data_IF_966038753546
#
_entry.id   IF_966038753546
#
_cell.length_a   1.000
_cell.length_b   1.000
_cell.length_c   1.000
_cell.angle_alpha   90.00
_cell.angle_beta   90.00
_cell.angle_gamma   90.00
#
_symmetry.space_group_name_H-M   'P 1'
#
loop_
_entity.id
_entity.type
_entity.pdbx_description
1 polymer ?
#
# COMPACT_ATOMS: atom_id res chain seq x y z
N UNK A 1 -44.32 -42.55 -55.32
CA UNK A 1 -44.22 -41.66 -55.60
C UNK A 1 -43.82 -41.15 -54.04
N UNK A 2 -43.07 -39.77 -54.66
CA UNK A 2 -42.79 -38.99 -53.76
C UNK A 2 -43.18 -38.25 -52.47
N UNK A 3 -43.15 -38.26 -51.15
CA UNK A 3 -43.68 -37.38 -50.26
C UNK A 3 -42.51 -36.86 -49.10
N UNK A 4 -42.45 -35.63 -49.17
CA UNK A 4 -41.40 -35.03 -48.88
C UNK A 4 -41.10 -35.05 -47.50
N UNK A 5 -39.95 -35.07 -46.42
CA UNK A 5 -40.38 -34.59 -45.33
C UNK A 5 -38.67 -33.82 -45.12
N UNK A 6 -38.98 -32.58 -44.57
CA UNK A 6 -38.00 -31.90 -43.83
C UNK A 6 -37.16 -31.91 -42.64
N UNK A 7 -36.25 -32.79 -42.75
CA UNK A 7 -35.11 -32.49 -41.06
C UNK A 7 -35.27 -31.13 -40.71
N UNK A 8 -35.91 -30.41 -39.99
CA UNK A 8 -35.54 -29.46 -39.18
C UNK A 8 -34.17 -29.42 -38.49
N UNK A 9 -33.19 -29.47 -38.40
CA UNK A 9 -31.78 -29.17 -37.96
C UNK A 9 -32.06 -28.47 -36.94
N UNK A 10 -32.99 -28.32 -35.46
CA UNK A 10 -32.72 -27.33 -34.46
C UNK A 10 -31.33 -27.37 -34.13
N UNK A 11 -30.55 -26.44 -34.81
CA UNK A 11 -29.20 -26.76 -33.53
C UNK A 11 -29.50 -25.88 -32.51
N UNK A 12 -29.41 -25.97 -31.21
CA UNK A 12 -29.90 -25.45 -30.13
C UNK A 12 -28.32 -24.89 -30.07
N UNK A 13 -28.26 -23.35 -30.42
CA UNK A 13 -27.06 -22.22 -29.79
C UNK A 13 -27.90 -22.31 -28.44
N UNK A 14 -27.08 -23.00 -27.67
CA UNK A 14 -26.34 -22.34 -26.21
C UNK A 14 -26.15 -21.18 -26.68
N UNK A 15 -26.12 -19.80 -26.71
CA UNK A 15 -25.83 -18.90 -26.72
C UNK A 15 -24.86 -18.69 -24.82
N UNK A 16 -23.77 -19.30 -24.91
CA UNK A 16 -22.97 -19.23 -23.51
C UNK A 16 -23.25 -17.52 -23.29
N UNK A 17 -23.82 -16.52 -22.73
CA UNK A 17 -23.93 -15.37 -22.46
C UNK A 17 -22.65 -15.36 -21.63
N UNK A 18 -21.30 -15.79 -21.94
CA UNK A 18 -20.15 -15.29 -21.51
C UNK A 18 -20.56 -13.74 -21.04
N UNK A 19 -21.03 -13.68 -19.82
CA UNK A 19 -20.86 -11.79 -18.76
C UNK A 19 -19.30 -12.16 -18.20
N UNK A 20 -18.26 -12.98 -19.08
CA UNK A 20 -16.80 -12.35 -18.68
C UNK A 20 -16.95 -11.10 -18.67
N UNK A 21 -16.42 -9.94 -17.85
CA UNK A 21 -16.49 -8.67 -17.29
C UNK A 21 -15.03 -8.47 -18.53
N UNK A 22 -15.44 -7.62 -19.69
CA UNK A 22 -14.19 -7.59 -20.55
C UNK A 22 -13.02 -6.32 -20.65
N UNK A 23 -12.85 -6.91 -18.91
CA UNK A 23 -11.35 -7.02 -19.14
C UNK A 23 -10.50 -6.82 -19.78
N UNK A 24 -10.32 -6.43 -21.06
CA UNK A 24 -9.85 -6.93 -22.51
C UNK A 24 -8.23 -7.14 -22.19
N UNK A 25 -7.68 -7.36 -22.72
CA UNK A 25 -6.12 -7.39 -23.54
C UNK A 25 -5.99 -5.92 -23.75
N UNK A 26 -5.69 -4.72 -22.69
CA UNK A 26 -5.51 -3.32 -22.81
C UNK A 26 -4.31 -3.28 -22.00
N UNK A 27 -3.32 -3.62 -22.36
CA UNK A 27 -1.99 -3.49 -22.31
C UNK A 27 -1.14 -4.02 -20.88
N UNK A 28 -0.86 -5.09 -21.35
CA UNK A 28 0.34 -5.77 -20.31
C UNK A 28 1.29 -4.86 -20.31
N UNK A 29 1.63 -3.76 -20.27
CA UNK A 29 2.60 -2.79 -20.49
C UNK A 29 2.52 -1.43 -19.26
N UNK A 30 1.98 -1.36 -18.31
CA UNK A 30 1.85 -0.65 -17.42
C UNK A 30 3.11 0.22 -16.89
N UNK A 31 3.30 1.26 -17.06
CA UNK A 31 5.02 1.46 -16.02
C UNK A 31 5.06 1.74 -14.71
N UNK A 32 3.53 0.75 -14.33
CA UNK A 32 3.66 0.55 -13.03
C UNK A 32 2.73 -0.43 -12.82
N UNK A 33 3.01 -1.52 -11.48
CA UNK A 33 2.33 -2.87 -11.16
C UNK A 33 2.12 -2.99 -9.75
N UNK A 34 1.42 -3.71 -9.52
CA UNK A 34 1.25 -4.54 -7.81
C UNK A 34 1.77 -5.60 -8.38
N UNK A 35 2.53 -6.23 -7.56
CA UNK A 35 2.47 -7.94 -7.33
C UNK A 35 2.15 -8.30 -6.15
N UNK A 36 1.85 -9.40 -6.75
CA UNK A 36 1.52 -10.16 -5.67
C UNK A 36 2.16 -10.97 -4.49
N UNK A 37 3.07 -11.22 -4.38
CA UNK A 37 3.97 -11.22 -3.22
C UNK A 37 4.91 -10.38 -2.94
N UNK A 38 5.82 -10.29 -2.06
CA UNK A 38 7.41 -9.52 -1.39
C UNK A 38 8.78 -10.44 -2.45
N UNK A 39 7.94 -11.84 -2.80
CA UNK A 39 8.87 -12.08 -3.78
C UNK A 39 9.12 -12.40 -5.10
N UNK A 40 7.25 -11.83 -5.77
CA UNK A 40 7.83 -11.48 -7.04
C UNK A 40 8.64 -10.81 -7.95
N UNK A 41 9.21 -11.44 -8.62
CA UNK A 41 10.05 -10.95 -9.74
C UNK A 41 8.81 -10.25 -10.81
N UNK A 42 9.86 -9.10 -11.46
CA UNK A 42 9.16 -8.00 -12.15
C UNK A 42 10.05 -7.26 -12.91
N UNK A 43 9.88 -7.30 -14.04
CA UNK A 43 10.59 -6.50 -15.23
C UNK A 43 10.64 -5.07 -14.53
N UNK A 44 9.20 -4.30 -13.96
CA UNK A 44 8.73 -2.96 -14.12
C UNK A 44 9.36 -2.64 -12.90
N UNK A 45 9.91 -1.11 -12.92
CA UNK A 45 10.88 -0.77 -12.09
C UNK A 45 10.08 0.82 -10.91
N UNK A 46 8.90 0.51 -11.42
CA UNK A 46 7.25 1.29 -10.43
C UNK A 46 7.07 -0.15 -10.08
N UNK A 47 6.64 -0.27 -9.12
CA UNK A 47 6.00 -1.72 -8.71
C UNK A 47 5.24 -1.12 -6.74
N UNK A 48 4.35 -1.30 -6.13
CA UNK A 48 4.18 -2.06 -5.08
C UNK A 48 3.42 -2.99 -4.81
N UNK A 49 3.96 -3.40 -3.38
CA UNK A 49 3.00 -4.94 -2.78
C UNK A 49 2.37 -4.22 -1.87
N UNK A 50 1.24 -5.03 -1.60
CA UNK A 50 -0.27 -4.75 -0.33
C UNK A 50 -0.13 -6.20 0.45
N UNK A 51 0.48 -6.83 1.56
CA UNK A 51 -0.68 -7.98 2.44
C UNK A 51 -1.53 -8.14 2.15
N UNK A 52 -2.46 -7.20 1.58
CA UNK A 52 -4.30 -7.67 1.86
C UNK A 52 -3.94 -9.13 0.66
N UNK A 53 -3.66 -8.72 -0.48
CA UNK A 53 -3.75 -9.85 -1.81
C UNK A 53 -3.10 -11.69 -0.84
N UNK A 54 -2.30 -11.16 -0.19
CA UNK A 54 -1.65 -12.18 0.32
C UNK A 54 -2.87 -12.78 1.38
N UNK A 55 -3.60 -12.02 2.44
CA UNK A 55 -4.63 -12.61 3.40
C UNK A 55 -6.16 -13.48 2.74
N UNK A 56 -6.10 -12.50 1.49
CA UNK A 56 -7.46 -13.34 0.84
C UNK A 56 -7.37 -14.36 0.38
N UNK A 57 -5.52 -14.82 -0.08
CA UNK A 57 -5.13 -15.88 -0.33
C UNK A 57 -5.26 -17.15 0.71
N UNK A 58 -4.81 -16.64 1.82
CA UNK A 58 -4.83 -17.45 3.06
C UNK A 58 -6.33 -17.40 3.30
N UNK A 59 -7.35 -17.06 2.95
CA UNK A 59 -8.59 -17.16 3.02
C UNK A 59 -9.43 -18.38 2.50
N UNK A 60 -9.03 -18.18 1.20
CA UNK A 60 -9.40 -18.96 0.42
C UNK A 60 -8.95 -20.60 0.22
N UNK A 61 -7.54 -20.28 0.72
CA UNK A 61 -7.06 -21.76 0.74
C UNK A 61 -7.12 -22.60 2.19
N UNK A 62 -7.31 -21.91 3.35
CA UNK A 62 -7.57 -22.45 4.91
C UNK A 62 -9.11 -22.47 5.20
N UNK A 63 -9.67 -21.74 4.86
CA UNK A 63 -11.61 -21.95 5.06
C UNK A 63 -12.57 -22.41 3.93
N UNK A 64 -12.37 -21.91 2.59
CA UNK A 64 -12.28 -22.91 1.47
C UNK A 64 -12.29 -23.89 0.70
N UNK A 65 -10.88 -24.00 0.35
CA UNK A 65 -10.14 -25.14 -0.27
C UNK A 65 -9.64 -25.96 0.74
N UNK A 66 -9.12 -25.92 1.87
CA UNK A 66 -8.80 -26.52 3.26
C UNK A 66 -7.53 -27.27 3.03
N UNK A 67 -6.83 -26.34 1.77
CA UNK A 67 -5.72 -27.33 1.51
C UNK A 67 -4.85 -26.14 0.28
N UNK A 68 -4.02 -26.31 -0.02
CA UNK A 68 -2.70 -25.75 -0.67
C UNK A 68 -3.12 -25.34 -1.87
N UNK A 69 -3.70 -24.85 -2.93
CA UNK A 69 -4.19 -24.23 -3.53
C UNK A 69 -3.39 -25.02 -5.03
N UNK A 70 -3.91 -25.83 -5.84
CA UNK A 70 -2.77 -25.82 -7.33
C UNK A 70 -4.13 -25.59 -8.02
N UNK A 71 -3.19 -25.01 -9.28
CA UNK A 71 -4.22 -24.90 -10.69
C UNK A 71 -3.77 -25.90 -11.62
N UNK A 72 -5.00 -26.64 -12.12
CA UNK A 72 -5.07 -27.28 -12.96
C UNK A 72 -4.37 -27.40 -14.29
N UNK A 73 -3.45 -28.13 -15.26
CA UNK A 73 -2.23 -27.81 -15.82
C UNK A 73 -1.24 -26.49 -15.75
N UNK A 74 -1.25 -25.57 -14.45
CA UNK A 74 -0.11 -24.81 -14.26
C UNK A 74 0.10 -25.15 -13.26
N UNK A 75 0.59 -26.10 -12.76
CA UNK A 75 0.99 -26.89 -11.15
C UNK A 75 2.41 -26.26 -10.98
N UNK A 76 3.30 -25.85 -11.92
CA UNK A 76 4.16 -24.95 -11.77
C UNK A 76 4.21 -23.55 -10.99
N UNK A 77 3.36 -22.96 -11.42
CA UNK A 77 2.90 -21.75 -11.52
C UNK A 77 3.69 -21.34 -10.24
N UNK A 78 4.47 -19.92 -9.99
CA UNK A 78 5.39 -19.47 -9.01
C UNK A 78 4.96 -18.60 -8.40
N UNK A 79 3.60 -18.09 -8.69
CA UNK A 79 2.73 -17.15 -7.75
C UNK A 79 2.33 -17.34 -6.87
N UNK A 80 1.18 -18.90 -7.46
CA UNK A 80 0.58 -19.63 -6.94
C UNK A 80 1.40 -20.47 -5.52
N UNK A 81 2.34 -21.00 -6.34
CA UNK A 81 3.28 -21.34 -4.65
C UNK A 81 4.16 -20.84 -4.12
N UNK A 82 4.18 -19.04 -4.08
CA UNK A 82 4.47 -18.74 -3.40
C UNK A 82 3.33 -17.94 -2.41
N UNK A 83 2.19 -17.95 -2.81
CA UNK A 83 1.08 -17.52 -1.83
C UNK A 83 0.82 -18.33 -1.56
N UNK A 84 0.84 -19.33 -1.64
CA UNK A 84 0.24 -21.31 -0.39
C UNK A 84 1.74 -21.10 0.35
N UNK A 85 2.75 -20.26 1.07
CA UNK A 85 3.38 -20.31 1.45
C UNK A 85 2.74 -19.08 2.59
N UNK A 86 1.77 -18.79 2.61
CA UNK A 86 1.24 -17.48 3.57
C UNK A 86 2.25 -16.74 4.53
N UNK A 87 3.09 -16.33 3.74
CA UNK A 87 4.01 -15.18 4.43
C UNK A 87 3.50 -14.21 5.24
N UNK A 88 2.59 -13.26 4.57
CA UNK A 88 2.16 -12.13 5.84
C UNK A 88 0.67 -13.13 5.74
N UNK A 89 0.31 -12.66 7.09
CA UNK A 89 -0.84 -13.21 7.83
C UNK A 89 -1.56 -11.90 8.57
N UNK A 90 -2.81 -11.95 8.83
CA UNK A 90 -3.92 -11.05 9.49
C UNK A 90 -3.27 -10.53 11.00
N UNK A 91 -2.86 -11.36 11.81
CA UNK A 91 -1.89 -11.37 13.12
C UNK A 91 -1.07 -10.37 12.76
N UNK A 92 0.02 -10.04 12.03
CA UNK A 92 0.71 -8.89 11.21
C UNK A 92 0.44 -7.77 10.89
N UNK A 93 -0.75 -7.38 11.64
CA UNK A 93 -1.72 -5.89 11.31
C UNK A 93 -2.57 -5.79 12.74
N UNK A 94 -2.73 -4.36 13.15
CA UNK A 94 -3.84 -4.34 14.22
C UNK A 94 -4.84 -4.56 14.15
N UNK A 95 -5.81 -5.56 14.92
CA UNK A 95 -7.31 -6.02 14.27
C UNK A 95 -8.08 -4.76 13.82
N UNK A 96 -8.07 -3.25 14.59
CA UNK A 96 -8.31 -2.36 14.09
C UNK A 96 -8.11 -1.57 13.02
N UNK A 97 -7.41 -2.09 12.00
CA UNK A 97 -6.51 -1.72 10.96
C UNK A 97 -7.08 -2.79 9.44
N UNK A 98 -7.67 -4.01 9.40
CA UNK A 98 -8.17 -4.55 8.74
C UNK A 98 -9.58 -4.88 8.71
N UNK A 99 -10.26 -5.12 7.67
CA UNK A 99 -11.59 -5.67 7.75
C UNK A 99 -11.39 -6.96 6.65
N UNK A 100 -12.41 -8.39 7.00
CA UNK A 100 -12.20 -9.22 6.29
C UNK A 100 -13.24 -9.81 6.41
N UNK A 101 -13.91 -10.67 5.32
CA UNK A 101 -14.92 -11.71 5.16
C UNK A 101 -14.83 -12.87 4.56
N UNK A 102 -15.29 -13.78 4.29
CA UNK A 102 -15.40 -14.49 3.29
C UNK A 102 -17.04 -15.39 3.37
N UNK A 103 -17.49 -15.83 2.49
CA UNK A 103 -18.91 -16.78 2.00
C UNK A 103 -19.51 -17.10 0.44
N UNK A 104 -20.46 -17.20 0.88
CA UNK A 104 -21.06 -17.77 -0.85
C UNK A 104 -21.68 -16.05 -1.44
N UNK A 105 -21.28 -16.04 -2.49
CA UNK A 105 -21.78 -14.92 -3.46
C UNK A 105 -22.97 -14.74 -3.31
N UNK A 106 -23.49 -13.63 -2.79
CA UNK A 106 -25.20 -13.25 -2.64
C UNK A 106 -25.52 -11.48 -2.18
N UNK A 107 -26.48 -11.09 -2.70
CA UNK A 107 -26.73 -9.50 -2.40
C UNK A 107 -26.33 -9.36 -0.88
N UNK A 108 -26.30 -10.29 -0.04
CA UNK A 108 -26.45 -9.99 1.46
C UNK A 108 -25.42 -10.28 2.17
N UNK A 109 -24.68 -11.26 1.42
CA UNK A 109 -22.76 -10.52 1.48
C UNK A 109 -22.19 -9.46 1.18
N UNK A 110 -22.92 -8.81 0.48
CA UNK A 110 -22.70 -7.71 -0.61
C UNK A 110 -22.58 -6.69 0.57
N UNK A 111 -24.18 -6.69 1.24
CA UNK A 111 -24.65 -5.70 2.08
C UNK A 111 -23.70 -5.49 3.83
N UNK A 112 -23.90 -6.80 3.92
CA UNK A 112 -22.46 -7.17 4.93
C UNK A 112 -21.08 -6.38 5.00
N UNK A 113 -20.51 -6.60 4.22
CA UNK A 113 -19.20 -5.84 3.46
C UNK A 113 -19.21 -4.48 3.29
N UNK A 114 -20.55 -3.74 3.18
CA UNK A 114 -20.36 -2.20 3.02
C UNK A 114 -20.86 -2.03 3.54
N UNK A 115 -21.32 -2.44 5.16
CA UNK A 115 -22.11 -2.30 6.34
C UNK A 115 -20.91 -2.16 7.32
N UNK A 116 -19.90 -3.73 7.02
CA UNK A 116 -18.61 -3.45 7.95
C UNK A 116 -17.59 -2.52 7.73
N UNK A 117 -17.30 -2.28 6.35
CA UNK A 117 -16.45 -1.17 6.09
C UNK A 117 -17.20 -0.11 6.42
N UNK A 118 -17.86 0.41 6.69
CA UNK A 118 -18.72 1.25 6.80
C UNK A 118 -18.27 1.92 8.07
N UNK A 119 -18.93 0.96 8.88
CA UNK A 119 -18.91 1.01 10.60
C UNK A 119 -17.59 1.07 10.97
N UNK A 120 -16.70 0.15 10.40
CA UNK A 120 -15.39 -0.22 10.57
C UNK A 120 -14.78 1.02 10.84
N UNK A 121 -14.89 1.66 9.54
CA UNK A 121 -13.92 2.57 8.70
C UNK A 121 -14.40 4.27 8.25
N UNK A 122 -15.86 3.82 8.21
CA UNK A 122 -16.27 5.25 7.54
C UNK A 122 -16.16 5.13 5.95
N UNK A 123 -16.16 4.02 5.31
CA UNK A 123 -15.69 4.05 4.24
C UNK A 123 -15.95 3.04 3.78
N UNK A 124 -16.18 3.07 1.97
CA UNK A 124 -16.98 2.44 0.91
C UNK A 124 -15.83 1.68 -0.09
N UNK A 125 -15.88 0.89 -0.92
CA UNK A 125 -15.52 -0.13 -1.93
C UNK A 125 -15.48 -0.06 -2.98
N UNK A 126 -14.20 0.29 -3.69
CA UNK A 126 -13.94 0.63 -4.87
C UNK A 126 -14.30 -0.58 -6.24
N UNK A 127 -14.59 -2.33 -5.41
CA UNK A 127 -14.60 -3.19 -6.54
C UNK A 127 -15.64 -4.10 -6.13
N UNK A 128 -16.32 -4.05 -5.21
CA UNK A 128 -17.59 -4.45 -5.04
C UNK A 128 -18.88 -4.14 -6.37
N UNK A 129 -18.79 -2.84 -6.44
CA UNK A 129 -20.15 -2.70 -8.03
C UNK A 129 -19.15 -3.54 -9.36
N UNK A 130 -18.15 -4.01 -8.98
CA UNK A 130 -17.17 -4.56 -10.40
C UNK A 130 -17.73 -6.00 -10.50
N UNK A 131 -18.11 -6.70 -8.99
CA UNK A 131 -18.28 -8.23 -9.20
C UNK A 131 -19.72 -8.45 -9.53
N UNK A 132 -19.86 -10.06 -9.75
CA UNK A 132 -21.54 -10.50 -10.40
C UNK A 132 -21.85 -11.06 -8.87
N UNK A 133 -22.82 -10.54 -8.56
CA UNK A 133 -23.06 -10.53 -7.30
C UNK A 133 -24.22 -11.80 -7.57
N UNK A 134 -24.95 -12.63 -8.58
CA UNK A 134 -25.89 -13.84 -8.44
C UNK A 134 -25.19 -14.88 -7.50
N UNK A 135 -26.15 -15.68 -6.83
CA UNK A 135 -26.35 -16.83 -6.72
C UNK A 135 -25.43 -17.50 -7.16
N UNK A 136 -24.39 -19.02 -6.86
CA UNK A 136 -24.45 -19.62 -7.70
C UNK A 136 -23.63 -21.07 -6.91
N UNK A 137 -23.81 -22.38 -6.89
CA UNK A 137 -23.43 -23.00 -6.17
C UNK A 137 -21.75 -22.94 -6.61
N UNK A 138 -21.06 -23.44 -5.21
CA UNK A 138 -19.71 -23.02 -5.18
C UNK A 138 -19.02 -21.63 -5.55
N UNK A 139 -19.67 -21.03 -5.44
CA UNK A 139 -19.23 -19.24 -6.00
C UNK A 139 -19.20 -18.35 -4.67
N UNK A 140 -17.60 -18.23 -4.33
CA UNK A 140 -17.42 -17.54 -3.15
C UNK A 140 -16.31 -16.53 -3.25
N UNK A 141 -17.10 -15.65 -2.74
CA UNK A 141 -16.27 -14.28 -2.31
C UNK A 141 -14.95 -14.45 -1.04
N UNK A 142 -13.79 -14.28 -1.07
CA UNK A 142 -12.82 -13.73 -0.17
C UNK A 142 -12.57 -12.22 -0.16
N UNK A 143 -12.64 -11.76 0.44
CA UNK A 143 -12.71 -10.20 1.13
C UNK A 143 -11.70 -9.68 2.20
N UNK A 144 -10.93 -8.78 2.03
CA UNK A 144 -10.01 -8.00 2.93
C UNK A 144 -9.78 -6.34 2.04
N UNK A 145 -10.10 -5.73 3.29
CA UNK A 145 -9.83 -4.14 3.11
C UNK A 145 -8.52 -4.05 4.19
N UNK A 146 -7.90 -3.11 3.73
CA UNK A 146 -6.78 -2.38 4.68
C UNK A 146 -6.55 -0.99 4.86
N UNK A 147 -7.20 -0.28 5.99
CA UNK A 147 -7.10 1.08 6.34
C UNK A 147 -5.94 1.54 7.18
N UNK A 148 -5.14 2.37 6.72
CA UNK A 148 -4.08 3.04 7.48
C UNK A 148 -3.94 4.43 7.00
N UNK A 149 -4.15 5.24 8.54
CA UNK A 149 -4.31 6.95 8.50
C UNK A 149 -3.48 7.00 9.64
N UNK A 150 -2.20 7.84 9.26
CA UNK A 150 -1.63 7.91 10.53
C UNK A 150 -0.29 8.32 10.32
N UNK A 151 -0.31 9.91 11.29
CA UNK A 151 0.50 11.08 11.22
C UNK A 151 2.57 10.70 11.54
N UNK A 152 3.15 11.06 10.63
CA UNK A 152 4.18 11.33 11.13
C UNK A 152 4.35 12.05 12.90
N UNK A 153 5.25 11.82 13.50
CA UNK A 153 5.63 12.50 15.14
C UNK A 153 5.45 13.97 15.28
N UNK A 154 6.29 14.70 14.17
CA UNK A 154 6.03 16.28 13.79
C UNK A 154 5.60 15.75 12.42
N UNK A 155 5.10 16.91 11.84
CA UNK A 155 4.56 17.42 10.31
C UNK A 155 6.14 18.00 10.04
N UNK A 156 6.45 17.62 9.04
CA UNK A 156 7.82 18.12 8.39
C UNK A 156 7.36 19.51 7.38
N UNK A 157 8.47 19.98 7.09
CA UNK A 157 8.91 21.45 6.71
C UNK A 157 8.28 20.74 5.31
N UNK A 158 7.34 22.26 4.37
CA UNK A 158 7.39 21.90 2.74
C UNK A 158 8.71 22.48 2.45
N UNK A 159 9.32 21.83 1.28
CA UNK A 159 10.78 22.68 0.87
C UNK A 159 10.38 22.86 -0.61
N UNK A 160 11.24 23.46 -1.33
CA UNK A 160 11.18 23.52 -2.67
C UNK A 160 11.52 22.97 -3.74
N UNK A 161 9.64 23.26 -4.62
CA UNK A 161 10.39 22.07 -5.39
C UNK A 161 11.25 21.59 -6.13
N UNK A 162 11.87 20.45 -6.76
CA UNK A 162 12.89 20.33 -7.33
C UNK A 162 12.79 19.08 -8.25
N UNK A 163 13.57 18.60 -9.37
CA UNK A 163 13.79 17.40 -9.73
C UNK A 163 14.09 15.95 -9.50
N UNK A 164 13.21 15.17 -9.62
CA UNK A 164 13.00 13.63 -9.04
C UNK A 164 13.79 12.63 -10.36
N UNK A 165 15.21 11.88 -10.18
CA UNK A 165 15.99 11.86 -10.93
C UNK A 165 15.76 11.93 -12.49
N UNK A 166 15.87 11.49 -13.54
CA UNK A 166 15.71 11.74 -14.72
C UNK A 166 15.06 12.33 -15.18
N UNK A 167 13.73 13.02 -14.35
CA UNK A 167 12.70 13.74 -15.18
C UNK A 167 12.79 15.07 -14.78
N UNK A 168 12.69 15.66 -15.49
CA UNK A 168 12.91 17.27 -16.22
C UNK A 168 12.39 17.99 -15.75
N UNK A 169 11.33 18.13 -15.09
CA UNK A 169 10.27 18.82 -14.22
C UNK A 169 10.44 18.94 -13.15
N UNK A 170 9.74 19.98 -12.40
CA UNK A 170 10.06 19.73 -10.67
C UNK A 170 8.85 18.64 -10.20
N UNK A 171 8.77 17.83 -8.71
CA UNK A 171 8.11 17.98 -8.09
C UNK A 171 7.73 18.22 -6.72
N UNK A 172 6.92 18.52 -5.81
CA UNK A 172 7.30 19.09 -4.62
C UNK A 172 7.52 18.02 -3.44
N UNK A 173 8.48 18.44 -2.13
CA UNK A 173 8.66 18.08 -1.66
C UNK A 173 8.70 18.77 -0.10
N UNK A 174 8.67 17.15 1.16
CA UNK A 174 8.79 17.81 2.18
C UNK A 174 10.26 17.39 2.50
N UNK A 175 10.62 17.88 4.03
CA UNK A 175 11.50 17.09 5.02
C UNK A 175 12.01 18.08 5.91
N UNK A 176 13.64 17.71 6.03
CA UNK A 176 14.52 19.06 6.68
C UNK A 176 15.35 19.67 6.44
N UNK A 177 15.64 21.28 6.38
CA UNK A 177 16.80 21.62 6.04
C UNK A 177 17.52 22.78 7.06
N UNK A 178 18.83 23.55 6.67
CA UNK A 178 19.31 24.18 7.96
C UNK A 178 17.61 25.68 8.52
N UNK A 179 16.84 25.60 7.88
CA UNK A 179 15.83 26.36 8.66
C UNK A 179 14.95 25.24 9.22
N UNK A 180 15.16 24.63 9.18
CA UNK A 180 13.95 23.50 9.91
C UNK A 180 14.26 23.61 11.52
N UNK A 181 12.80 22.95 12.14
CA UNK A 181 12.93 23.03 13.67
C UNK A 181 13.51 22.05 13.99
N UNK A 182 14.67 21.95 14.90
CA UNK A 182 15.56 20.85 15.52
C UNK A 182 14.90 19.98 15.91
N UNK A 183 13.72 20.47 16.11
CA UNK A 183 12.69 19.06 16.93
C UNK A 183 12.42 17.86 16.16
N UNK A 184 12.35 18.49 14.78
CA UNK A 184 12.26 17.55 13.59
C UNK A 184 13.18 16.56 13.37
N UNK A 185 14.37 16.81 14.07
CA UNK A 185 15.71 15.92 13.63
C UNK A 185 15.73 14.33 14.33
N UNK A 186 14.78 14.67 15.54
CA UNK A 186 14.31 13.73 16.52
C UNK A 186 13.55 12.54 16.12
N UNK A 187 12.52 13.07 15.32
CA UNK A 187 12.07 12.42 14.76
C UNK A 187 12.06 11.43 13.19
N UNK A 188 13.14 11.65 12.75
CA UNK A 188 14.49 10.90 11.99
C UNK A 188 15.30 9.72 12.52
N UNK A 189 15.10 8.79 12.53
CA UNK A 189 16.13 7.43 12.85
C UNK A 189 17.00 6.75 11.18
N UNK A 190 18.38 7.11 11.42
CA UNK A 190 19.14 6.85 10.18
C UNK A 190 19.58 5.34 10.65
N UNK A 191 18.75 4.99 9.52
CA UNK A 191 19.50 3.26 9.69
C UNK A 191 20.84 3.12 9.14
N UNK A 192 20.87 3.50 7.88
CA UNK A 192 22.41 3.45 7.80
C UNK A 192 22.69 4.75 6.78
N UNK A 193 23.94 5.26 6.68
CA UNK A 193 24.11 6.35 5.49
C UNK A 193 25.95 5.48 4.53
N UNK A 194 25.98 5.27 3.82
CA UNK A 194 27.11 4.64 3.19
C UNK A 194 27.56 5.46 2.13
N UNK A 195 26.72 6.46 1.19
CA UNK A 195 26.68 7.32 0.42
C UNK A 195 25.30 8.15 0.09
N UNK A 196 25.27 9.36 -0.50
CA UNK A 196 24.40 9.77 -0.93
C UNK A 196 22.92 9.16 -1.89
N UNK A 197 23.97 8.13 -2.48
CA UNK A 197 22.84 6.93 -3.48
C UNK A 197 22.69 5.77 -2.74
N UNK A 198 22.93 5.58 -1.61
CA UNK A 198 23.08 4.28 -0.65
C UNK A 198 22.60 4.77 1.11
N UNK A 199 21.18 5.17 1.09
CA UNK A 199 21.00 5.19 2.63
C UNK A 199 19.89 4.64 3.29
N UNK A 200 19.62 4.04 4.28
CA UNK A 200 18.40 4.07 4.59
C UNK A 200 18.02 4.74 6.18
N UNK A 201 16.60 5.60 6.42
CA UNK A 201 16.30 6.47 7.76
C UNK A 201 14.94 5.90 7.78
N UNK A 202 14.46 5.59 8.73
CA UNK A 202 12.97 5.71 9.10
C UNK A 202 12.61 6.75 10.02
N UNK A 203 10.94 6.91 9.78
CA UNK A 203 10.57 8.32 9.74
C UNK A 203 9.46 8.01 10.81
N UNK A 204 9.33 8.43 12.40
CA UNK A 204 8.80 8.19 13.59
C UNK A 204 7.75 8.36 13.10
N UNK A 205 6.06 7.76 13.68
CA UNK A 205 4.70 8.43 13.48
C UNK A 205 4.36 8.16 15.28
N UNK A 206 2.98 8.99 14.91
CA UNK A 206 2.40 8.99 15.85
C UNK A 206 1.65 7.91 16.86
N UNK A 207 1.42 6.98 15.42
CA UNK A 207 0.49 5.47 15.96
C UNK A 207 1.62 4.55 16.60
N UNK A 208 1.08 3.10 16.15
CA UNK A 208 2.27 2.27 16.06
C UNK A 208 3.27 1.77 14.73
N UNK A 209 3.07 2.38 13.55
CA UNK A 209 3.44 2.58 11.91
C UNK A 209 4.80 3.21 12.43
N UNK A 210 5.74 2.89 11.31
CA UNK A 210 7.08 3.07 10.84
C UNK A 210 7.10 3.71 9.72
N UNK A 211 7.93 4.45 9.06
CA UNK A 211 7.97 4.70 7.55
C UNK A 211 9.38 4.90 7.65
N UNK A 212 9.69 3.63 6.76
CA UNK A 212 11.02 3.39 6.22
C UNK A 212 11.45 3.82 4.88
N UNK A 213 12.70 4.34 4.58
CA UNK A 213 12.41 5.04 3.29
C UNK A 213 14.05 4.80 3.00
N UNK A 214 14.55 4.24 1.87
CA UNK A 214 15.45 3.62 1.84
C UNK A 214 15.99 4.00 0.34
N UNK A 215 16.97 5.00 -0.26
CA UNK A 215 17.74 5.20 -1.29
C UNK A 215 18.17 4.22 -1.89
N UNK A 216 18.23 3.59 -2.91
CA UNK A 216 18.88 2.63 -3.62
C UNK A 216 18.84 2.73 -5.17
N UNK A 217 19.40 2.18 -5.92
CA UNK A 217 19.58 1.62 -7.36
C UNK A 217 18.99 0.14 -7.47
N UNK A 218 19.17 -0.30 -6.14
CA UNK A 218 19.02 -1.95 -6.68
C UNK A 218 17.78 -2.26 -7.11
N UNK A 219 17.79 -3.15 -7.63
CA UNK A 219 16.11 -3.91 -8.58
C UNK A 219 15.67 -5.11 -8.37
N UNK A 220 16.15 -5.48 -6.83
CA UNK A 220 15.72 -6.78 -6.26
C UNK A 220 14.51 -7.08 -5.96
N UNK A 221 13.95 -8.04 -5.41
CA UNK A 221 12.57 -8.20 -4.88
C UNK A 221 12.49 -7.43 -3.30
N UNK A 222 11.12 -7.38 -3.20
CA UNK A 222 11.14 -6.59 -1.80
C UNK A 222 11.52 -7.40 -0.61
N UNK A 223 11.25 -8.46 -0.65
CA UNK A 223 11.83 -9.47 0.67
C UNK A 223 13.29 -9.21 0.52
N UNK A 224 13.63 -9.25 -0.60
CA UNK A 224 15.46 -9.44 -0.51
C UNK A 224 15.71 -7.31 -0.53
N UNK A 225 14.96 -6.53 -1.05
CA UNK A 225 15.37 -5.33 -0.74
C UNK A 225 15.49 -4.65 1.20
N UNK A 226 14.36 -5.43 1.52
CA UNK A 226 14.11 -5.15 3.33
C UNK A 226 14.73 -6.03 4.03
N UNK A 227 15.56 -7.07 3.11
CA UNK A 227 16.47 -8.07 3.87
C UNK A 227 18.18 -6.98 4.04
N UNK A 228 18.51 -6.36 2.72
CA UNK A 228 19.48 -5.77 2.70
C UNK A 228 19.07 -4.52 3.47
N UNK A 229 18.03 -3.79 3.38
CA UNK A 229 18.41 -2.56 4.86
C UNK A 229 18.37 -2.96 6.07
N UNK A 230 17.87 -4.10 6.71
CA UNK A 230 18.51 -4.63 7.40
C UNK A 230 19.57 -5.24 8.17
N UNK A 231 20.55 -5.71 6.50
CA UNK A 231 21.32 -6.25 6.95
C UNK A 231 22.33 -5.17 7.04
N UNK A 232 22.54 -4.21 6.63
CA UNK A 232 23.31 -2.82 6.27
C UNK A 232 22.75 -2.19 7.07
N UNK A 233 21.75 -2.08 8.21
CA UNK A 233 21.35 -1.57 9.17
C UNK A 233 22.53 -2.18 10.69
N UNK A 234 22.13 -3.70 10.35
CA UNK A 234 23.10 -3.93 11.44
C UNK A 234 24.50 -4.11 11.47
N UNK A 235 25.28 -3.79 10.08
CA UNK A 235 26.74 -3.89 9.85
C UNK A 235 26.62 -1.92 10.30
N UNK A 236 25.85 -1.17 10.17
CA UNK A 236 26.28 0.36 9.93
C UNK A 236 26.87 0.94 11.60
N UNK A 237 28.23 1.11 11.61
CA UNK A 237 29.19 1.73 12.77
C UNK A 237 29.07 2.90 12.84
N UNK A 238 28.21 3.72 12.08
CA UNK A 238 28.21 5.20 12.14
C UNK A 238 26.71 5.93 12.95
N UNK A 239 26.66 7.33 13.09
CA UNK A 239 25.68 7.71 13.80
C UNK A 239 24.29 7.32 13.55
N UNK A 240 23.85 7.19 14.36
CA UNK A 240 22.02 6.19 13.80
C UNK A 240 21.12 7.62 14.52
N UNK A 241 21.69 8.68 15.34
CA UNK A 241 20.81 10.05 15.51
C UNK A 241 20.71 11.02 13.97
N UNK A 242 19.89 11.78 13.82
CA UNK A 242 19.67 12.74 12.55
C UNK A 242 20.39 13.76 13.15
N UNK A 243 21.78 14.49 13.03
CA UNK A 243 22.25 15.60 13.13
C UNK A 243 22.11 16.65 12.89
N UNK A 244 22.53 18.16 13.56
CA UNK A 244 21.85 19.30 13.01
C UNK A 244 22.13 19.99 11.87
N UNK A 245 23.17 19.06 11.31
CA UNK A 245 23.75 19.67 9.97
C UNK A 245 23.31 18.69 8.73
N UNK A 246 22.36 17.60 8.97
CA UNK A 246 21.90 16.42 8.04
C UNK A 246 20.54 17.13 7.49
N UNK A 247 20.41 17.04 6.50
CA UNK A 247 19.75 17.20 5.24
C UNK A 247 18.40 16.20 4.77
N UNK A 248 17.21 16.19 5.18
CA UNK A 248 16.41 15.17 4.51
C UNK A 248 15.09 16.03 4.02
N UNK A 249 15.19 15.07 2.17
CA UNK A 249 14.71 15.48 0.91
C UNK A 249 13.73 14.33 0.72
N UNK A 250 11.82 14.18 0.78
CA UNK A 250 10.97 13.39 0.23
C UNK A 250 10.12 13.61 -0.27
N UNK A 251 9.71 13.32 -1.57
CA UNK A 251 9.17 13.50 -2.67
C UNK A 251 7.58 13.45 -1.84
N UNK A 252 6.23 14.31 -2.09
CA UNK A 252 5.02 13.64 -2.32
C UNK A 252 4.60 12.46 -2.90
N UNK A 253 4.04 11.81 -2.51
CA UNK A 253 3.45 10.64 -2.99
C UNK A 253 2.21 9.99 -3.68
N UNK A 254 1.53 10.22 -4.81
CA UNK A 254 -0.14 9.69 -4.70
C UNK A 254 -0.22 9.19 -5.71
N UNK A 255 -0.22 7.46 -5.33
CA UNK A 255 -0.63 6.63 -5.85
C UNK A 255 -2.04 5.45 -6.03
N UNK A 256 -2.87 5.44 -6.97
CA UNK A 256 -4.09 4.87 -6.98
C UNK A 256 -3.97 3.55 -8.21
N UNK A 257 -4.39 2.67 -7.60
CA UNK A 257 -4.15 1.60 -8.64
C UNK A 257 -5.12 0.32 -8.30
N UNK A 258 -5.71 -0.11 -9.77
CA UNK A 258 -6.71 -1.03 -9.65
C UNK A 258 -5.98 -1.95 -10.28
N UNK A 259 -5.74 -3.75 -10.17
CA UNK A 259 -5.54 -4.47 -11.03
C UNK A 259 -6.06 -5.89 -11.05
N UNK A 260 -5.90 -6.19 -11.67
CA UNK A 260 -6.39 -8.18 -11.76
C UNK A 260 -5.58 -8.68 -12.34
N UNK A 261 -5.84 -9.78 -11.16
CA UNK A 261 -4.23 -11.38 -12.12
C UNK A 261 -4.76 -12.53 -12.81
N UNK A 262 -4.77 -12.11 -14.28
CA UNK A 262 -5.34 -12.92 -15.01
C UNK A 262 -4.58 -13.94 -15.15
N UNK A 263 -3.49 -14.09 -14.49
CA UNK A 263 -2.41 -15.32 -14.69
C UNK A 263 -2.66 -16.31 -13.51
N UNK A 264 -3.69 -15.78 -12.49
CA UNK A 264 -4.54 -16.83 -11.34
C UNK A 264 -5.91 -16.80 -12.09
N UNK A 265 -6.70 -16.57 -12.92
CA UNK A 265 -7.89 -17.11 -13.17
C UNK A 265 -8.14 -17.52 -14.35
N UNK A 266 -9.66 -18.04 -14.16
CA UNK A 266 -10.55 -19.18 -15.81
C UNK A 266 -9.93 -20.73 -15.05
N UNK A 267 -8.68 -20.82 -14.36
CA UNK A 267 -8.44 -21.99 -14.44
C UNK A 267 -8.96 -22.77 -13.31
N UNK A 268 -9.06 -24.04 -13.16
CA UNK A 268 -9.82 -24.91 -12.11
C UNK A 268 -8.50 -25.01 -10.92
N UNK A 269 -9.15 -25.41 -9.52
CA UNK A 269 -8.29 -25.55 -8.57
C UNK A 269 -8.42 -27.01 -8.25
N UNK A 270 -7.46 -27.41 -8.66
CA UNK A 270 -6.88 -29.60 -8.13
C UNK A 270 -7.94 -29.65 -7.20
N UNK A 271 -8.85 -30.56 -6.87
CA UNK A 271 -9.87 -31.43 -6.45
C UNK A 271 -11.26 -30.99 -5.80
N UNK A 272 -10.78 -29.61 -6.68
CA UNK A 272 -12.77 -29.16 -6.63
C UNK A 272 -13.29 -28.67 -8.33
N UNK A 273 -14.30 -28.66 -7.92
CA UNK A 273 -15.01 -28.27 -9.45
C UNK A 273 -14.85 -26.07 -9.79
N UNK A 274 -14.49 -25.63 -8.79
CA UNK A 274 -14.05 -24.06 -8.45
C UNK A 274 -13.08 -23.60 -9.75
N UNK A 275 -13.36 -22.33 -9.81
CA UNK A 275 -12.41 -21.49 -10.61
C UNK A 275 -12.08 -20.24 -9.90
N UNK A 276 -11.00 -19.78 -10.57
CA UNK A 276 -10.51 -17.74 -9.22
C UNK A 276 -11.74 -17.58 -10.66
N UNK A 277 -12.45 -16.76 -10.68
CA UNK A 277 -13.57 -16.16 -11.60
C UNK A 277 -12.59 -14.78 -12.00
N UNK A 278 -12.21 -13.76 -10.74
CA UNK A 278 -11.81 -12.74 -10.18
C UNK A 278 -10.83 -13.01 -9.48
N UNK A 279 -9.43 -11.76 -9.53
CA UNK A 279 -8.82 -11.82 -8.68
C UNK A 279 -8.04 -10.18 -9.02
N UNK A 280 -8.62 -9.37 -7.68
CA UNK A 280 -8.61 -7.76 -7.94
C UNK A 280 -8.22 -7.53 -7.05
N UNK A 281 -7.02 -6.53 -7.14
CA UNK A 281 -6.76 -5.43 -5.97
C UNK A 281 -6.68 -3.95 -5.95
N UNK A 282 -7.33 -3.49 -5.55
CA UNK A 282 -6.85 -1.84 -5.37
C UNK A 282 -6.14 -1.12 -4.39
N UNK A 283 -5.52 0.05 -4.28
CA UNK A 283 -4.65 0.36 -3.76
C UNK A 283 -4.90 1.79 -3.91
N UNK A 284 -5.23 2.89 -2.65
CA UNK A 284 -5.37 3.98 -2.97
C UNK A 284 -4.19 4.83 -1.85
N UNK A 285 -2.69 5.47 -2.14
CA UNK A 285 -1.69 5.67 -1.15
C UNK A 285 -0.93 6.90 -1.49
N UNK A 286 -1.23 7.41 -0.42
CA UNK A 286 -0.72 9.15 -0.21
C UNK A 286 -0.14 9.55 1.06
N UNK A 287 1.07 10.34 0.83
CA UNK A 287 2.12 10.51 1.87
C UNK A 287 2.67 12.27 1.19
N UNK A 288 2.49 12.63 2.32
CA UNK A 288 2.85 14.57 2.42
C UNK A 288 3.80 14.62 3.46
N UNK A 289 3.76 15.88 3.83
CA UNK A 289 4.85 16.62 4.90
C UNK A 289 3.59 16.24 6.36
N UNK A 290 2.64 15.50 6.47
CA UNK A 290 1.43 15.80 7.93
C UNK A 290 1.59 14.26 7.37
N UNK A 291 2.56 13.59 7.53
CA UNK A 291 2.04 11.81 6.93
C UNK A 291 0.97 11.44 5.68
N UNK A 292 0.05 10.30 6.91
CA UNK A 292 -1.27 9.94 5.77
C UNK A 292 -2.49 10.49 7.39
N UNK A 293 -3.61 10.60 7.04
CA UNK A 293 -4.44 12.01 7.01
C UNK A 293 -5.02 11.16 8.85
N UNK A 294 -5.49 12.64 9.37
CA UNK A 294 -6.54 12.98 10.81
C UNK A 294 -5.65 13.23 12.10
N UNK A 295 -6.51 13.43 13.45
CA UNK A 295 -5.98 14.53 14.82
C UNK A 295 -5.60 13.09 15.88
N UNK A 296 -5.02 13.11 16.98
CA UNK A 296 -4.38 14.79 17.52
C UNK A 296 -3.38 14.43 18.32
N UNK A 297 -2.79 15.42 19.12
CA UNK A 297 -2.07 15.19 20.26
C UNK A 297 -0.90 14.55 21.13
N UNK A 298 -0.16 14.94 21.62
CA UNK A 298 1.09 14.56 22.78
C UNK A 298 1.96 15.98 23.06
N UNK A 299 2.70 15.99 24.51
CA UNK A 299 3.93 16.67 25.20
C UNK A 299 4.44 15.88 25.74
N UNK A 300 5.75 16.24 26.17
CA UNK A 300 6.35 16.04 27.24
C UNK A 300 8.09 16.57 27.09
N UNK A 301 8.61 17.02 28.46
CA UNK A 301 10.10 17.14 28.90
C UNK A 301 11.34 16.36 28.91
N UNK A 302 12.40 16.91 29.62
CA UNK A 302 13.62 16.92 29.00
C UNK A 302 14.74 15.68 29.61
N UNK A 303 15.71 15.98 29.18
CA UNK A 303 17.23 15.81 29.91
C UNK A 303 18.22 16.31 29.03
N UNK A 304 19.39 16.38 29.87
CA UNK A 304 20.95 16.61 29.24
C UNK A 304 21.57 15.92 29.61
N UNK A 305 22.97 15.84 28.13
CA UNK A 305 24.06 15.20 28.45
C UNK A 305 25.15 15.77 28.27
N UNK A 306 26.21 15.47 28.18
CA UNK A 306 27.46 16.08 28.26
C UNK A 306 28.27 15.61 27.50
N UNK A 307 29.19 16.86 26.99
CA UNK A 307 30.02 16.68 25.58
C UNK A 307 30.82 15.83 25.60
N UNK A 308 31.34 15.21 24.83
CA UNK A 308 33.09 14.47 24.54
C UNK A 308 32.79 15.16 23.24
N UNK A 309 34.39 15.60 22.76
CA UNK A 309 35.02 16.42 21.78
C UNK A 309 34.37 15.82 20.02
N UNK A 310 33.01 16.48 19.37
CA UNK A 310 32.98 16.18 18.06
C UNK A 310 33.85 16.29 17.07
N UNK A 311 34.51 15.47 16.32
CA UNK A 311 34.97 16.02 15.15
C UNK A 311 34.25 16.11 14.17
N UNK A 312 34.57 17.29 13.16
CA UNK A 312 33.26 17.84 12.19
C UNK A 312 32.77 17.20 11.40
N UNK A 313 31.36 16.60 11.99
CA UNK A 313 30.84 15.84 11.17
C UNK A 313 30.59 16.21 9.87
N UNK A 314 30.74 16.04 8.76
CA UNK A 314 30.80 16.43 7.50
C UNK A 314 29.15 15.63 7.38
N UNK A 315 27.94 17.32 6.72
CA UNK A 315 26.60 16.73 6.80
C UNK A 315 26.03 15.83 5.86
N UNK A 316 25.24 15.00 6.38
CA UNK A 316 24.86 14.03 5.31
C UNK A 316 23.62 14.01 4.35
N UNK A 317 23.33 14.12 3.43
CA UNK A 317 22.59 14.52 2.65
C UNK A 317 21.55 13.40 2.42
N UNK A 318 20.50 12.86 3.29
CA UNK A 318 19.17 11.96 2.88
C UNK A 318 18.27 12.17 1.97
N UNK A 319 18.41 12.70 0.72
CA UNK A 319 17.80 13.04 -0.60
C UNK A 319 16.90 11.93 -0.85
N UNK A 320 15.85 11.57 -1.20
CA UNK A 320 15.03 10.88 -2.21
C UNK A 320 14.74 11.52 -3.46
N UNK A 321 16.10 12.20 -4.09
CA UNK A 321 15.21 13.02 -5.30
C UNK A 321 15.72 11.78 -6.35
N UNK A 322 16.11 10.36 -5.95
CA UNK A 322 16.28 9.34 -7.51
C UNK A 322 15.62 8.24 -6.39
N UNK A 323 15.89 7.15 -7.24
CA UNK A 323 15.05 6.11 -7.16
C UNK A 323 15.18 5.56 -5.58
N UNK A 324 14.07 5.04 -4.94
CA UNK A 324 13.93 4.65 -3.83
C UNK A 324 12.75 3.36 -3.37
N UNK A 325 12.95 3.09 -2.24
CA UNK A 325 11.77 2.33 -1.63
C UNK A 325 11.35 2.87 -0.37
N UNK A 326 10.16 2.30 -0.20
CA UNK A 326 9.62 2.75 1.20
C UNK A 326 8.52 1.39 1.41
N UNK A 327 8.61 1.45 2.63
CA UNK A 327 7.84 0.21 3.37
C UNK A 327 7.30 0.91 4.51
N UNK A 328 6.20 0.37 5.34
CA UNK A 328 5.21 0.84 5.74
C UNK A 328 4.93 -0.60 6.72
N UNK A 329 4.84 -0.30 8.06
CA UNK A 329 5.27 -1.25 8.97
C UNK A 329 4.94 -0.94 10.18
N UNK A 330 3.67 -1.74 11.29
CA UNK A 330 3.68 -1.96 12.50
C UNK A 330 5.15 -2.12 13.32
N UNK A 331 5.73 -1.04 14.38
CA UNK A 331 6.75 -1.67 15.11
C UNK A 331 6.85 -3.18 15.72
N UNK A 332 5.80 -3.48 16.44
CA UNK A 332 5.92 -4.90 16.95
C UNK A 332 5.92 -6.24 16.04
N UNK A 333 5.72 -5.65 14.53
CA UNK A 333 5.47 -6.30 13.89
C UNK A 333 6.79 -7.12 12.60
N UNK A 334 7.08 -8.37 12.24
CA UNK A 334 8.18 -8.73 11.26
C UNK A 334 8.12 -8.33 10.20
N UNK A 335 7.19 -7.86 9.01
CA UNK A 335 7.28 -7.67 7.73
C UNK A 335 7.01 -6.50 7.82
N UNK A 336 6.56 -5.55 6.48
CA UNK A 336 5.97 -4.91 6.23
C UNK A 336 4.56 -4.82 5.99
N UNK A 337 3.85 -3.94 5.50
CA UNK A 337 2.20 -4.58 5.21
C UNK A 337 2.02 -4.26 3.88
N UNK A 338 3.08 -2.96 3.74
CA UNK A 338 3.13 -1.96 2.34
C UNK A 338 4.51 -2.29 1.76
N UNK A 339 5.03 -2.17 0.11
CA UNK A 339 6.06 -1.48 -0.18
C UNK A 339 5.97 -1.08 -1.47
N UNK A 340 6.89 -0.21 -1.73
CA UNK A 340 6.44 0.34 -3.02
C UNK A 340 8.15 0.97 -3.17
N UNK A 341 8.27 0.99 -4.36
CA UNK A 341 9.63 1.39 -5.41
C UNK A 341 8.96 2.07 -6.22
N UNK A 342 9.97 3.52 -6.17
CA UNK A 342 9.79 4.27 -7.27
C UNK A 342 10.84 4.91 -8.13
N UNK A 343 10.64 4.72 -9.10
CA UNK A 343 12.02 4.92 -10.31
C UNK A 343 11.62 6.09 -11.13
N UNK A 344 10.35 6.24 -11.26
CA UNK A 344 9.68 7.91 -11.92
C UNK A 344 8.40 8.05 -11.14
N UNK A 345 8.37 9.00 -10.22
CA UNK A 345 7.04 9.67 -9.11
C UNK A 345 6.61 10.51 -9.81
N UNK A 346 6.89 10.51 -11.57
CA UNK A 346 5.66 11.49 -12.02
C UNK A 346 4.39 10.55 -12.39
N UNK A 347 4.97 9.12 -12.95
CA UNK A 347 3.83 7.68 -13.57
C UNK A 347 3.56 6.94 -12.04
N UNK A 348 4.21 7.21 -10.84
CA UNK A 348 3.27 6.85 -9.44
C UNK A 348 2.18 8.03 -9.51
N UNK A 349 2.63 9.42 -9.61
CA UNK A 349 1.43 10.68 -9.37
C UNK A 349 0.71 10.43 -9.92
N UNK A 350 0.34 10.13 -11.42
CA UNK A 350 -0.30 10.17 -12.55
C UNK A 350 -1.45 8.73 -12.07
N UNK A 351 -1.23 8.29 -11.23
CA UNK A 351 -2.00 7.40 -11.16
C UNK A 351 -3.18 7.71 -10.14
N UNK A 352 -3.37 8.55 -9.25
CA UNK A 352 -4.70 8.99 -8.39
C UNK A 352 -5.96 9.62 -9.04
N UNK A 353 -6.75 8.64 -8.38
CA UNK A 353 -8.28 8.32 -8.38
C UNK A 353 -9.07 9.91 -9.23
N UNK A 354 -9.73 9.67 -10.25
CA UNK A 354 -9.87 10.80 -10.59
C UNK A 354 -11.39 10.85 -9.77
N UNK A 355 -11.65 12.18 -9.71
CA UNK A 355 -12.18 13.16 -8.87
C UNK A 355 -14.27 12.44 -9.04
N UNK A 356 -14.51 11.65 -8.86
CA UNK A 356 -15.84 11.82 -8.76
C UNK A 356 -16.66 12.77 -8.44
N UNK A 357 -17.42 13.29 -8.94
CA UNK A 357 -18.18 14.95 -8.12
C UNK A 357 -19.35 14.18 -7.25
N UNK A 358 -19.03 14.25 -6.59
CA UNK A 358 -19.43 14.12 -5.32
C UNK A 358 -18.54 14.91 -3.73
N UNK A 359 -18.98 16.03 -3.41
CA UNK A 359 -18.18 17.04 -2.52
C UNK A 359 -19.02 16.44 -1.00
N UNK A 360 -18.48 16.33 -0.39
CA UNK A 360 -18.91 16.44 1.01
C UNK A 360 -18.26 17.23 1.61
N UNK A 361 -19.62 18.44 2.55
CA UNK A 361 -18.67 19.56 2.41
C UNK A 361 -17.80 20.01 3.90
N UNK A 362 -16.79 20.53 3.51
CA UNK A 362 -16.09 20.80 4.40
C UNK A 362 -16.54 21.66 5.24
N UNK A 363 -17.00 21.41 6.83
CA UNK A 363 -17.24 22.00 7.68
C UNK A 363 -16.42 22.81 8.46
N UNK A 364 -15.86 24.05 8.25
CA UNK A 364 -14.70 25.30 8.96
C UNK A 364 -15.57 25.81 10.19
N UNK A 365 -15.06 24.97 10.95
CA UNK A 365 -15.23 25.57 12.30
C UNK A 365 -15.04 26.82 12.60
N UNK A 366 -16.52 27.55 12.84
CA UNK A 366 -16.17 29.19 13.05
C UNK A 366 -15.60 29.44 14.68
N UNK A 367 -14.38 30.22 14.76
CA UNK A 367 -14.06 31.01 16.07
C UNK A 367 -15.05 31.20 17.17
N UNK A 368 -15.25 31.27 17.57
CA UNK A 368 -16.08 31.08 19.12
C UNK A 368 -15.21 32.06 19.90
N UNK A 369 -15.28 33.22 19.69
CA UNK A 369 -14.36 34.34 20.43
C UNK A 369 -15.44 34.28 21.73
N UNK A 370 -14.15 34.00 22.84
CA UNK A 370 -14.37 34.48 24.50
C UNK A 370 -13.82 35.47 24.77
N UNK A 371 -14.69 36.83 25.29
CA UNK A 371 -14.14 37.70 25.86
C UNK A 371 -13.71 37.54 27.52
N UNK A 372 -12.84 37.73 27.71
CA UNK A 372 -12.43 37.79 29.61
C UNK A 372 -13.08 38.58 30.40
N UNK A 373 -14.32 37.73 30.73
CA UNK A 373 -14.76 38.75 32.13
C UNK A 373 -13.55 38.95 33.14
N UNK A 374 -13.42 40.80 33.65
CA UNK A 374 -12.48 41.60 34.47
C UNK A 374 -13.41 41.01 35.44
N UNK A 375 -13.06 40.17 36.87
CA UNK A 375 -13.65 40.02 38.26
C UNK A 375 -12.70 42.00 38.58
N UNK A 376 -13.17 42.79 39.21
CA UNK A 376 -12.86 43.72 39.90
C UNK A 376 -14.01 43.92 41.45
N UNK A 377 -13.06 44.04 42.48
CA UNK A 377 -13.44 43.98 43.50
C UNK A 377 -13.51 45.27 43.72
N UNK A 378 -15.09 45.39 44.49
CA UNK A 378 -15.58 46.15 45.48
C UNK A 378 -16.87 46.23 46.12
#
# INVERSE_FOLDING_TARGET
MKKILAALAITLLCATTASAFGFGKKSLNSEFVLVPTLKSETAQQNRAWVGTFQIVWNDLQNNIVKGPIKLVGDEKNVTVKELNKQRFKADMLSENTYYKTYGAISPELKQEIETGIKEKFNATSDILDMLDWTPAPDKYLVYTMLKKDFKFAAPFDKLEPSRFGKFRGKVDYFGINDESDKELDKTVNVLFYNSPDDFAVALETQGKDIVYLYRTDDNKTFDKLYSDMHIKKAGYMGWHDFKEKDQLRVPDVNLYKLQGYPELTGKQIEGTEMKISDALQTVDFKMNRKGVKLKSEAAIATMRCSLEPVEEVAPRYFYLDDTFVLFLQERDKKLPYFALRVYDLKLVNKTGKPETTKSEPDTEDEEVKTEPQTTETK
#
